data_IF_959541704323
#
_entry.id   IF_959541704323
#
_cell.length_a   1.000
_cell.length_b   1.000
_cell.length_c   1.000
_cell.angle_alpha   90.00
_cell.angle_beta   90.00
_cell.angle_gamma   90.00
#
_symmetry.space_group_name_H-M   'P 1'
#
loop_
_entity.id
_entity.type
_entity.pdbx_description
1 polymer ?
#
# COMPACT_ATOMS: atom_id res chain seq x y z
N UNK A 1 37.24 33.90 3.49
CA UNK A 1 35.84 34.71 3.71
C UNK A 1 34.84 33.08 3.55
N UNK A 2 35.24 32.50 4.73
CA UNK A 2 34.14 31.09 4.50
C UNK A 2 32.78 31.60 4.80
N UNK A 3 31.43 31.39 3.87
CA UNK A 3 30.42 31.89 3.76
C UNK A 3 29.83 30.69 4.61
N UNK A 4 29.23 30.50 6.22
CA UNK A 4 28.27 30.04 6.63
C UNK A 4 27.14 30.41 5.90
N UNK A 5 26.42 28.89 5.28
CA UNK A 5 25.04 28.91 5.20
C UNK A 5 24.22 28.31 6.15
N UNK A 6 23.67 29.29 6.97
CA UNK A 6 22.77 28.42 8.02
C UNK A 6 21.94 28.03 7.40
N UNK A 7 21.49 27.21 8.90
CA UNK A 7 20.95 25.74 8.60
C UNK A 7 19.12 26.51 8.00
N UNK A 8 18.29 25.52 7.23
CA UNK A 8 17.15 25.65 6.78
C UNK A 8 16.31 26.19 8.19
N UNK A 9 16.01 27.43 8.18
CA UNK A 9 14.88 27.99 9.17
C UNK A 9 13.50 26.82 8.37
N UNK A 10 13.13 26.61 9.75
CA UNK A 10 11.67 25.91 9.23
C UNK A 10 10.35 26.93 8.56
N UNK A 11 10.51 26.98 7.50
CA UNK A 11 9.61 27.83 7.06
C UNK A 11 8.60 26.89 7.17
N UNK A 12 7.08 27.32 8.31
CA UNK A 12 6.39 27.32 8.93
C UNK A 12 5.24 26.97 7.29
N UNK A 13 5.71 25.71 7.00
CA UNK A 13 4.64 25.03 5.40
C UNK A 13 3.12 25.11 6.28
N UNK A 14 2.86 26.03 5.90
CA UNK A 14 1.48 25.84 6.09
C UNK A 14 0.47 24.50 5.56
N UNK A 15 0.21 23.78 6.33
CA UNK A 15 -0.62 22.38 5.96
C UNK A 15 -1.83 22.73 5.28
N UNK A 16 -1.86 22.39 3.78
CA UNK A 16 -2.83 22.22 2.95
C UNK A 16 -3.71 21.10 2.84
N UNK A 17 -3.26 20.09 3.41
CA UNK A 17 -4.05 18.98 3.30
C UNK A 17 -5.98 19.84 4.09
N UNK A 18 -6.98 19.33 3.36
CA UNK A 18 -7.79 19.99 3.35
C UNK A 18 -8.98 18.52 4.53
N UNK A 19 -8.04 17.55 4.67
CA UNK A 19 -8.60 16.79 5.46
C UNK A 19 -8.28 16.38 6.90
N UNK A 20 -7.03 16.68 7.17
CA UNK A 20 -6.39 16.02 7.84
C UNK A 20 -5.13 17.68 8.77
N UNK A 21 -5.23 17.76 9.79
CA UNK A 21 -4.30 18.38 10.29
C UNK A 21 -2.63 17.60 10.22
N UNK A 22 -1.40 17.73 10.04
CA UNK A 22 0.00 16.75 9.51
C UNK A 22 0.65 17.79 10.10
N UNK A 23 0.75 19.08 10.82
CA UNK A 23 1.93 19.99 11.39
C UNK A 23 2.61 19.10 12.28
N UNK A 24 1.95 18.48 13.11
CA UNK A 24 3.00 17.24 14.34
C UNK A 24 3.66 16.27 13.47
N UNK A 25 3.44 16.17 11.90
CA UNK A 25 4.10 15.09 11.60
C UNK A 25 6.03 15.80 11.40
N UNK A 26 6.58 14.78 11.92
CA UNK A 26 8.47 15.28 12.08
C UNK A 26 8.76 14.63 10.94
N UNK A 27 10.08 15.10 10.29
CA UNK A 27 11.29 14.91 9.74
C UNK A 27 11.39 13.50 9.50
N UNK A 28 11.81 12.98 8.64
CA UNK A 28 11.70 11.07 8.57
C UNK A 28 13.26 11.29 8.96
N UNK A 29 14.31 12.10 8.46
CA UNK A 29 15.86 12.30 8.49
C UNK A 29 16.11 13.33 9.12
N UNK A 30 17.07 12.90 10.32
CA UNK A 30 17.45 13.87 11.16
C UNK A 30 19.28 14.13 10.87
N UNK A 31 20.07 15.31 10.83
CA UNK A 31 21.19 15.35 10.51
C UNK A 31 22.25 14.48 11.37
N UNK A 32 22.94 13.97 11.17
CA UNK A 32 24.36 13.54 11.84
C UNK A 32 25.58 14.26 11.76
N UNK A 33 25.69 15.23 12.19
CA UNK A 33 26.78 16.28 11.73
C UNK A 33 28.29 15.53 12.06
N UNK A 34 28.30 14.26 12.82
CA UNK A 34 29.37 13.52 12.93
C UNK A 34 29.92 12.68 11.96
N UNK A 35 28.55 12.41 11.34
CA UNK A 35 28.79 11.77 10.19
C UNK A 35 29.08 11.97 8.86
N UNK A 36 28.15 13.65 8.86
CA UNK A 36 27.84 14.22 7.64
C UNK A 36 26.75 13.59 6.84
N UNK A 37 25.83 12.33 7.68
CA UNK A 37 24.72 11.87 7.16
C UNK A 37 23.38 12.36 7.73
N UNK A 38 22.40 12.08 6.60
CA UNK A 38 21.35 11.83 7.05
C UNK A 38 20.48 10.57 7.38
N UNK A 39 20.56 10.36 8.47
CA UNK A 39 19.51 9.41 9.24
C UNK A 39 18.34 9.17 9.49
N UNK A 40 17.82 8.09 9.91
CA UNK A 40 16.46 7.74 10.03
C UNK A 40 17.24 7.81 11.38
N UNK A 41 16.42 8.71 12.94
CA UNK A 41 16.62 8.60 13.90
C UNK A 41 15.91 7.51 15.16
N UNK A 42 16.78 6.84 15.99
CA UNK A 42 16.21 5.43 16.52
C UNK A 42 14.46 5.83 17.36
N UNK A 43 14.21 7.00 17.43
CA UNK A 43 13.01 7.34 18.06
C UNK A 43 11.73 6.92 16.59
N UNK A 44 12.56 6.71 15.49
CA UNK A 44 11.28 6.29 14.34
C UNK A 44 11.81 4.91 14.44
N UNK A 45 12.14 4.19 14.66
CA UNK A 45 12.34 2.65 14.43
C UNK A 45 11.15 1.76 14.85
N UNK A 46 10.51 1.98 15.67
CA UNK A 46 9.03 1.51 15.78
C UNK A 46 8.63 1.27 14.41
N UNK A 47 8.15 2.29 13.68
CA UNK A 47 7.64 1.93 12.01
C UNK A 47 8.55 2.10 11.18
N UNK A 48 10.00 2.81 11.27
CA UNK A 48 11.03 2.56 10.17
C UNK A 48 12.04 1.42 10.62
N UNK A 49 12.91 1.26 9.58
CA UNK A 49 14.30 0.75 9.68
C UNK A 49 15.37 1.73 9.82
N UNK A 50 16.63 1.30 10.08
CA UNK A 50 17.64 2.29 9.85
C UNK A 50 18.10 2.39 8.54
N UNK A 51 18.36 3.62 7.80
CA UNK A 51 18.43 4.31 6.96
C UNK A 51 19.51 5.26 6.99
N UNK A 52 20.31 5.72 5.91
CA UNK A 52 20.98 6.44 6.33
C UNK A 52 21.72 6.75 4.47
N UNK A 53 22.39 8.47 4.15
CA UNK A 53 23.18 8.50 2.95
C UNK A 53 23.67 10.14 3.41
N UNK A 54 24.50 9.95 2.59
CA UNK A 54 25.29 11.45 2.52
C UNK A 54 24.99 12.67 2.54
N UNK A 55 25.07 13.83 3.11
CA UNK A 55 24.51 14.85 2.60
C UNK A 55 24.92 15.35 1.34
N UNK A 56 26.20 15.11 1.28
CA UNK A 56 26.72 15.81 -0.31
C UNK A 56 26.59 14.72 -1.02
N UNK A 57 25.99 15.00 -2.21
CA UNK A 57 25.71 13.76 -3.01
C UNK A 57 26.96 13.84 -4.20
N UNK A 58 27.85 12.91 -4.66
CA UNK A 58 28.63 13.24 -5.25
C UNK A 58 28.11 13.01 -6.54
N UNK A 59 28.96 13.62 -7.68
CA UNK A 59 28.38 13.59 -9.36
C UNK A 59 28.74 12.61 -9.87
N UNK A 60 29.03 11.39 -9.30
CA UNK A 60 29.12 9.79 -9.84
C UNK A 60 27.94 9.38 -9.02
N UNK A 61 26.85 9.87 -8.44
CA UNK A 61 26.01 9.45 -7.85
C UNK A 61 24.63 9.51 -7.87
N UNK A 62 23.69 8.03 -8.56
CA UNK A 62 22.25 8.53 -8.13
C UNK A 62 21.65 8.34 -6.94
N UNK A 63 20.59 8.82 -7.05
CA UNK A 63 20.08 8.92 -5.49
C UNK A 63 18.76 8.57 -5.40
N UNK A 64 17.86 7.32 -5.28
CA UNK A 64 16.54 7.03 -4.98
C UNK A 64 15.87 6.56 -4.12
N UNK A 65 14.64 7.34 -4.13
CA UNK A 65 13.74 7.37 -2.91
C UNK A 65 12.83 6.21 -3.04
N UNK A 66 12.74 5.32 -1.93
CA UNK A 66 11.54 4.22 -2.05
C UNK A 66 10.76 4.70 -0.93
N UNK A 67 9.43 4.84 -1.48
CA UNK A 67 8.37 5.75 -0.44
C UNK A 67 6.98 5.01 -0.21
N UNK A 68 6.55 4.54 1.21
CA UNK A 68 5.06 3.76 0.61
C UNK A 68 5.14 3.16 2.52
N UNK A 69 4.12 2.14 2.82
CA UNK A 69 3.89 1.44 3.79
C UNK A 69 4.63 0.47 4.18
N UNK A 70 4.37 -0.48 4.98
CA UNK A 70 4.94 -1.73 5.15
C UNK A 70 5.64 -2.42 4.35
N UNK A 71 5.27 -2.47 2.88
CA UNK A 71 4.82 -3.27 2.00
C UNK A 71 6.67 -2.68 1.35
N UNK A 72 7.02 -1.57 1.65
CA UNK A 72 8.27 -1.09 0.72
C UNK A 72 9.09 -1.10 1.99
N UNK A 73 9.00 -1.11 3.73
CA UNK A 73 9.90 -1.74 4.55
C UNK A 73 10.46 -2.78 4.43
N UNK A 74 9.38 -4.19 3.78
CA UNK A 74 10.36 -5.25 3.57
C UNK A 74 9.37 -6.41 4.18
N UNK A 75 8.43 -5.62 5.13
CA UNK A 75 7.56 -7.15 5.78
C UNK A 75 6.87 -8.03 5.23
N UNK A 76 7.19 -9.24 6.16
CA UNK A 76 7.17 -9.33 7.17
C UNK A 76 8.93 -9.25 7.53
N UNK A 77 9.46 -9.59 6.78
CA UNK A 77 10.93 -9.63 7.02
C UNK A 77 12.09 -8.31 7.43
N UNK A 78 12.20 -7.43 6.57
CA UNK A 78 13.26 -6.30 6.90
C UNK A 78 13.45 -5.59 5.79
N UNK A 79 14.47 -4.47 4.99
CA UNK A 79 14.72 -3.45 3.77
C UNK A 79 15.86 -4.20 2.98
N UNK A 80 16.35 -5.54 3.98
CA UNK A 80 17.48 -6.33 3.24
C UNK A 80 16.96 -7.25 2.21
N UNK A 81 15.30 -7.35 2.40
CA UNK A 81 15.22 -8.55 1.44
C UNK A 81 13.69 -7.86 0.58
N UNK A 82 13.87 -6.39 0.76
CA UNK A 82 12.82 -5.65 0.20
C UNK A 82 12.79 -5.12 -1.06
N UNK A 83 12.13 -4.89 -1.92
CA UNK A 83 12.12 -4.77 -3.07
C UNK A 83 13.27 -3.41 -3.63
N UNK A 84 13.55 -2.47 -2.55
CA UNK A 84 14.26 -1.20 -2.84
C UNK A 84 15.80 -1.84 -2.88
N UNK A 85 16.20 -3.02 -1.79
CA UNK A 85 17.63 -3.79 -2.04
C UNK A 85 17.98 -4.34 -3.26
N UNK A 86 16.91 -4.74 -3.40
CA UNK A 86 16.93 -5.66 -5.16
C UNK A 86 17.04 -4.69 -6.28
N UNK A 87 16.17 -3.88 -6.41
CA UNK A 87 16.26 -2.43 -7.17
C UNK A 87 17.68 -1.85 -7.20
N UNK A 88 18.09 -1.90 -5.84
CA UNK A 88 19.74 -1.52 -5.84
C UNK A 88 20.68 -2.10 -6.56
N UNK A 89 20.77 -3.36 -6.14
CA UNK A 89 21.39 -4.37 -7.11
C UNK A 89 21.25 -4.58 -8.19
N UNK A 90 20.35 -4.48 -9.04
CA UNK A 90 20.33 -4.11 -10.12
C UNK A 90 20.29 -2.78 -10.91
N UNK A 91 20.21 -2.03 -10.57
CA UNK A 91 20.81 -0.78 -11.19
C UNK A 91 22.20 -0.95 -10.76
N UNK A 92 23.02 -0.86 -9.89
CA UNK A 92 24.48 -1.61 -9.67
C UNK A 92 24.72 -2.32 -10.89
N UNK A 93 24.28 -3.54 -11.37
CA UNK A 93 24.53 -4.22 -12.03
C UNK A 93 24.34 -3.82 -13.49
N UNK A 94 23.25 -2.83 -13.65
CA UNK A 94 22.83 -2.45 -15.18
C UNK A 94 24.25 -1.04 -15.25
N UNK A 95 24.53 -0.63 -14.15
CA UNK A 95 25.52 0.28 -14.42
C UNK A 95 27.02 0.45 -13.47
N UNK A 96 27.57 0.35 -13.55
CA UNK A 96 28.40 -0.33 -12.39
C UNK A 96 28.99 1.04 -12.22
N UNK A 97 29.49 1.81 -13.33
CA UNK A 97 29.80 3.30 -13.58
C UNK A 97 29.58 4.15 -12.43
N UNK A 98 27.95 4.27 -11.57
CA UNK A 98 27.51 4.90 -10.39
C UNK A 98 27.21 4.41 -9.30
N UNK A 99 27.28 5.47 -8.61
CA UNK A 99 27.02 4.76 -7.35
C UNK A 99 25.44 5.16 -7.08
N UNK A 100 24.76 3.93 -6.53
CA UNK A 100 23.58 3.92 -6.16
C UNK A 100 22.95 4.06 -4.93
N UNK A 101 22.62 5.12 -4.66
CA UNK A 101 21.83 5.47 -3.68
C UNK A 101 20.44 5.01 -3.53
N UNK A 102 19.85 3.46 -3.07
CA UNK A 102 18.30 3.64 -3.01
C UNK A 102 18.20 3.21 -1.47
N UNK A 103 17.10 4.79 -0.91
CA UNK A 103 16.86 4.33 0.50
C UNK A 103 15.67 4.34 0.27
N UNK A 104 15.47 3.52 1.54
CA UNK A 104 13.94 2.55 1.72
C UNK A 104 13.65 3.75 2.76
N UNK A 105 12.24 4.46 2.78
CA UNK A 105 11.86 5.13 3.25
C UNK A 105 9.54 4.82 3.84
N UNK A 106 10.21 3.26 3.63
CA UNK A 106 8.73 2.39 4.40
C UNK A 106 8.35 2.49 5.25
N UNK A 107 7.59 3.02 5.96
CA UNK A 107 6.77 3.49 7.63
C UNK A 107 5.51 2.48 8.03
N UNK A 108 5.85 1.59 8.69
CA UNK A 108 4.60 0.39 9.52
C UNK A 108 3.77 1.44 9.09
N UNK A 109 1.99 0.67 8.55
CA UNK A 109 0.85 1.57 9.06
C UNK A 109 0.90 2.61 7.85
N UNK A 110 2.18 3.61 7.88
CA UNK A 110 1.30 4.61 6.92
C UNK A 110 0.90 4.89 5.74
N UNK A 111 0.08 5.47 5.69
CA UNK A 111 -1.18 6.10 4.69
C UNK A 111 -0.51 6.98 3.87
N UNK A 112 -1.12 7.39 2.75
CA UNK A 112 -0.70 8.22 1.64
C UNK A 112 -0.43 9.48 2.02
N UNK A 113 -1.25 9.86 3.18
CA UNK A 113 -1.12 11.59 3.94
C UNK A 113 0.22 11.90 4.54
N UNK A 114 0.27 10.60 5.23
CA UNK A 114 1.89 10.02 5.69
C UNK A 114 2.60 10.24 5.01
N UNK A 115 2.67 9.51 3.54
CA UNK A 115 3.98 9.61 2.85
C UNK A 115 4.10 10.70 1.81
N UNK A 116 3.06 11.27 1.64
CA UNK A 116 3.25 12.86 1.26
C UNK A 116 3.94 13.66 2.01
N UNK A 117 4.12 13.59 3.02
CA UNK A 117 5.05 14.49 3.78
C UNK A 117 6.04 14.06 3.75
N UNK A 118 6.57 12.58 3.82
CA UNK A 118 7.62 12.48 3.72
C UNK A 118 8.38 12.49 2.59
N UNK A 119 7.37 12.49 1.23
CA UNK A 119 7.68 12.97 -0.15
C UNK A 119 8.43 14.71 -0.44
N UNK A 120 7.49 15.58 0.42
CA UNK A 120 7.85 16.70 0.32
C UNK A 120 9.67 17.01 1.30
N UNK A 121 9.74 16.00 1.81
CA UNK A 121 11.14 15.70 2.70
C UNK A 121 12.31 15.28 1.66
N UNK A 122 12.19 14.54 1.29
CA UNK A 122 12.92 13.76 0.10
C UNK A 122 12.89 14.49 -1.33
N UNK A 123 12.02 15.68 -1.66
CA UNK A 123 12.59 16.16 -2.56
C UNK A 123 13.05 17.31 -2.50
N UNK A 124 13.72 17.85 -1.11
CA UNK A 124 14.68 18.42 -0.87
C UNK A 124 15.73 17.84 -0.50
N UNK A 125 16.12 16.54 -0.75
CA UNK A 125 17.31 15.87 -0.24
C UNK A 125 18.31 15.35 -2.07
N UNK A 126 17.82 16.25 -3.38
CA UNK A 126 18.87 15.98 -4.23
C UNK A 126 17.64 14.31 -5.24
N UNK A 127 17.17 13.86 -4.92
CA UNK A 127 16.75 12.92 -5.80
C UNK A 127 16.88 12.85 -7.51
N UNK A 128 17.06 11.80 -8.19
CA UNK A 128 17.57 11.66 -9.34
C UNK A 128 16.05 10.77 -9.62
N UNK A 129 15.60 9.95 -9.08
CA UNK A 129 14.12 8.72 -9.15
C UNK A 129 13.10 8.88 -8.01
N UNK A 130 12.19 8.96 -8.00
CA UNK A 130 11.30 8.44 -6.83
C UNK A 130 10.45 7.10 -7.20
N UNK A 131 10.56 6.32 -6.52
CA UNK A 131 9.40 5.00 -6.42
C UNK A 131 8.73 4.95 -5.33
N UNK A 132 7.03 4.89 -5.58
CA UNK A 132 5.92 4.92 -4.67
C UNK A 132 4.94 3.80 -4.69
N UNK A 133 5.01 3.45 -3.87
CA UNK A 133 4.04 2.31 -3.38
C UNK A 133 2.96 2.47 -2.40
N UNK A 134 1.80 2.85 -2.35
CA UNK A 134 0.92 3.26 -1.26
C UNK A 134 -0.43 2.95 -1.30
N UNK A 135 -1.29 2.45 -0.38
CA UNK A 135 -2.55 2.81 -0.27
C UNK A 135 -3.53 1.44 0.45
N UNK A 136 -2.49 0.97 0.97
CA UNK A 136 -3.14 -0.16 1.95
C UNK A 136 -3.84 0.41 3.17
N UNK A 137 -3.26 1.28 3.63
CA UNK A 137 -3.36 1.71 5.13
C UNK A 137 -4.28 2.93 5.06
N UNK A 138 -5.10 2.91 3.83
CA UNK A 138 -5.95 4.33 3.93
C UNK A 138 -6.75 4.24 5.18
N UNK A 139 -7.56 2.87 5.68
CA UNK A 139 -8.90 3.19 6.36
C UNK A 139 -8.01 3.33 7.78
N UNK A 140 -6.79 2.62 8.47
CA UNK A 140 -6.21 2.52 9.84
C UNK A 140 -6.94 3.34 10.94
N UNK A 141 -6.16 4.53 10.25
CA UNK A 141 -6.73 5.77 11.54
C UNK A 141 -8.08 6.42 12.27
N UNK A 142 -8.73 7.14 12.45
CA UNK A 142 -9.49 7.43 12.64
C UNK A 142 -9.47 9.08 11.78
N UNK A 143 -10.32 9.14 10.82
CA UNK A 143 -10.43 10.74 10.75
C UNK A 143 -11.79 10.93 10.29
N UNK A 144 -12.21 12.45 10.59
CA UNK A 144 -13.10 13.35 10.77
C UNK A 144 -12.96 13.64 9.23
N UNK A 145 -14.14 13.24 8.49
CA UNK A 145 -14.40 13.85 7.32
C UNK A 145 -15.77 14.86 7.49
N UNK A 146 -15.53 16.23 7.84
CA UNK A 146 -16.69 16.58 8.56
C UNK A 146 -17.45 17.56 7.51
N UNK A 147 -17.22 17.13 5.94
CA UNK A 147 -17.74 18.07 4.57
C UNK A 147 -17.83 17.15 3.34
N UNK A 148 -17.97 15.68 3.75
CA UNK A 148 -18.59 15.12 2.11
C UNK A 148 -19.83 15.13 2.20
N UNK A 149 -20.38 16.07 2.83
CA UNK A 149 -21.87 16.90 2.66
C UNK A 149 -21.56 17.78 1.40
N UNK A 150 -22.25 17.76 -0.21
CA UNK A 150 -22.28 18.38 -1.21
C UNK A 150 -21.90 18.31 -2.28
N UNK A 151 -21.07 17.54 -2.60
CA UNK A 151 -20.77 17.33 -4.77
C UNK A 151 -21.36 16.84 -4.93
N UNK A 152 -22.57 17.19 -5.07
CA UNK A 152 -23.30 16.63 -6.97
C UNK A 152 -22.75 16.82 -7.69
N UNK A 153 -22.86 15.61 -8.81
CA UNK A 153 -22.48 15.29 -10.17
C UNK A 153 -22.16 16.91 -10.44
N UNK A 154 -22.77 17.57 -10.89
CA UNK A 154 -22.40 18.53 -11.77
C UNK A 154 -21.10 19.42 -11.09
N UNK A 155 -20.98 19.40 -9.51
CA UNK A 155 -19.80 20.13 -8.51
C UNK A 155 -18.32 18.96 -8.71
N UNK A 156 -18.52 17.75 -9.30
CA UNK A 156 -17.84 17.09 -9.69
C UNK A 156 -16.77 17.61 -11.13
N UNK A 157 -17.54 17.17 -11.76
CA UNK A 157 -17.25 17.53 -12.71
C UNK A 157 -16.95 19.39 -13.60
N UNK A 158 -17.42 20.20 -12.28
CA UNK A 158 -16.27 21.58 -12.31
C UNK A 158 -15.22 21.58 -11.52
N UNK A 159 -15.69 20.76 -10.27
CA UNK A 159 -14.23 20.38 -10.04
C UNK A 159 -12.64 19.50 -11.13
N UNK A 160 -13.02 18.59 -11.93
CA UNK A 160 -12.38 17.98 -12.45
C UNK A 160 -12.00 19.35 -13.46
N UNK A 161 -12.86 19.97 -14.38
CA UNK A 161 -12.39 20.70 -15.30
C UNK A 161 -11.93 22.33 -14.50
N UNK A 162 -11.80 22.63 -13.07
CA UNK A 162 -11.08 23.46 -12.43
C UNK A 162 -9.82 22.75 -12.28
N UNK A 163 -9.49 21.71 -11.57
CA UNK A 163 -8.32 21.21 -11.48
C UNK A 163 -7.58 20.67 -12.43
N UNK A 164 -7.68 21.59 -13.98
CA UNK A 164 -6.63 21.52 -14.98
C UNK A 164 -6.35 23.38 -14.88
N UNK A 165 -6.73 23.85 -14.48
CA UNK A 165 -6.96 25.76 -14.19
C UNK A 165 -5.93 25.92 -13.03
N UNK A 166 -4.63 25.80 -12.84
CA UNK A 166 -3.22 25.95 -12.29
C UNK A 166 -3.53 27.38 -11.22
N UNK A 167 -4.86 28.05 -11.78
CA UNK A 167 -5.33 28.79 -10.85
C UNK A 167 -6.17 28.53 -9.54
N UNK A 168 -7.21 27.88 -10.26
CA UNK A 168 -8.75 27.62 -8.60
C UNK A 168 -7.86 26.76 -8.01
N UNK A 169 -7.03 25.58 -8.27
CA UNK A 169 -6.18 24.76 -7.09
C UNK A 169 -5.31 26.37 -6.38
N UNK A 170 -4.93 26.99 -6.36
CA UNK A 170 -4.46 28.37 -5.15
C UNK A 170 -5.58 29.25 -4.94
N UNK A 171 -6.76 28.97 -5.27
CA UNK A 171 -8.21 30.45 -4.50
C UNK A 171 -8.42 29.08 -3.49
N UNK A 172 -8.53 27.52 -4.32
CA UNK A 172 -8.99 26.94 -3.27
C UNK A 172 -8.40 26.52 -2.11
N UNK A 173 -7.32 26.84 -2.01
CA UNK A 173 -5.69 26.55 -1.09
C UNK A 173 -6.10 27.76 -0.16
N UNK A 174 -6.16 28.87 -0.67
CA UNK A 174 -6.69 30.28 0.46
C UNK A 174 -8.33 30.40 1.23
N UNK A 175 -8.91 29.81 0.57
CA UNK A 175 -10.50 30.00 1.07
C UNK A 175 -11.08 28.73 2.15
N UNK A 176 -10.16 27.47 1.58
CA UNK A 176 -10.39 26.25 3.26
C UNK A 176 -9.89 26.63 4.19
N UNK A 177 -9.03 27.51 4.30
CA UNK A 177 -7.98 27.90 5.82
C UNK A 177 -8.36 27.79 7.33
N UNK A 178 -10.16 27.73 7.17
CA UNK A 178 -9.99 28.37 8.74
C UNK A 178 -11.21 27.43 9.18
N UNK A 179 -10.98 25.71 9.49
CA UNK A 179 -12.02 24.96 9.51
C UNK A 179 -11.74 24.28 10.77
N UNK A 180 -11.61 23.91 12.04
CA UNK A 180 -11.15 23.09 13.23
C UNK A 180 -11.03 21.62 12.23
N UNK A 181 -9.53 21.26 12.10
CA UNK A 181 -9.06 19.72 11.24
C UNK A 181 -8.50 19.20 12.83
N UNK A 182 -9.23 17.63 12.90
CA UNK A 182 -8.56 16.82 13.85
C UNK A 182 -7.13 16.75 13.33
N UNK A 183 -6.32 16.91 14.49
CA UNK A 183 -4.39 16.57 14.55
C UNK A 183 -4.13 15.63 14.52
N UNK A 184 -3.45 15.03 13.77
CA UNK A 184 -2.90 13.83 13.29
C UNK A 184 -1.96 13.32 14.69
N UNK A 185 -1.47 12.53 15.57
CA UNK A 185 -0.40 12.31 16.28
C UNK A 185 0.99 12.49 14.82
N UNK A 186 1.98 12.28 16.07
CA UNK A 186 3.11 12.56 14.84
C UNK A 186 3.88 11.35 14.42
N UNK A 187 2.92 9.89 15.20
CA UNK A 187 3.17 8.82 14.68
C UNK A 187 1.93 8.52 14.71
N UNK A 188 1.62 6.80 13.64
CA UNK A 188 0.69 6.37 13.39
C UNK A 188 -0.14 5.59 14.68
N UNK A 189 -1.20 6.20 14.56
CA UNK A 189 -2.19 5.73 15.62
C UNK A 189 -3.69 5.12 15.27
N UNK A 190 -3.21 3.54 15.24
CA UNK A 190 -4.30 2.87 14.53
C UNK A 190 -5.18 2.44 15.21
N UNK A 191 -6.63 2.50 14.66
CA UNK A 191 -7.90 2.10 15.43
C UNK A 191 -8.03 0.75 16.15
N UNK A 192 -7.14 -0.07 15.13
CA UNK A 192 -7.30 -1.65 15.73
C UNK A 192 -6.69 -1.90 17.33
N UNK A 193 -5.44 -0.60 18.10
CA UNK A 193 -4.79 -0.54 18.49
C UNK A 193 -5.65 0.65 19.64
N UNK A 194 -6.91 0.49 19.42
CA UNK A 194 -7.69 1.33 20.55
C UNK A 194 -8.43 0.37 21.37
N UNK A 195 -9.08 0.43 22.29
CA UNK A 195 -10.04 -0.07 23.09
C UNK A 195 -11.14 -1.10 23.18
N UNK A 196 -12.05 0.10 21.89
CA UNK A 196 -12.68 -0.38 21.03
C UNK A 196 -12.47 -1.46 19.75
N UNK A 197 -11.07 -1.22 19.06
CA UNK A 197 -10.15 -2.30 18.32
C UNK A 197 -11.18 -2.53 16.94
N UNK A 198 -11.18 -3.28 16.67
CA UNK A 198 -12.82 -4.00 15.89
C UNK A 198 -13.56 -3.61 15.10
N UNK A 199 -13.98 -3.31 17.14
CA UNK A 199 -15.91 -2.51 16.75
C UNK A 199 -15.79 -1.32 16.17
N UNK A 200 -14.73 -0.39 16.26
CA UNK A 200 -14.56 0.81 15.69
C UNK A 200 -14.97 0.51 14.47
N UNK A 201 -14.89 -0.11 13.41
CA UNK A 201 -15.29 -0.59 12.13
C UNK A 201 -16.92 -0.91 12.43
N UNK A 202 -17.59 0.08 11.36
CA UNK A 202 -18.62 0.04 11.31
C UNK A 202 -18.81 -0.08 9.57
N UNK A 203 -19.96 -0.73 9.17
CA UNK A 203 -20.15 -0.66 7.27
C UNK A 203 -20.62 1.40 7.16
N UNK A 204 -19.38 1.80 6.66
CA UNK A 204 -19.84 3.27 6.52
C UNK A 204 -19.34 3.41 5.43
N UNK A 205 -20.28 3.72 4.07
CA UNK A 205 -20.02 3.79 2.72
C UNK A 205 -19.54 5.29 2.34
N UNK A 206 -20.43 6.13 3.18
CA UNK A 206 -20.17 7.54 3.35
C UNK A 206 -18.56 8.10 3.78
N UNK A 207 -18.03 7.30 4.73
CA UNK A 207 -16.85 7.61 4.87
C UNK A 207 -16.04 6.43 4.43
N UNK A 208 -16.18 5.84 3.89
CA UNK A 208 -15.53 4.94 3.20
C UNK A 208 -15.27 5.77 1.34
N UNK A 209 -16.15 6.18 0.84
CA UNK A 209 -16.42 7.07 -0.10
C UNK A 209 -15.35 8.36 0.06
N UNK A 210 -15.13 8.98 1.25
CA UNK A 210 -14.48 10.12 1.35
C UNK A 210 -12.94 9.97 1.71
N UNK A 211 -12.83 8.43 2.23
CA UNK A 211 -11.61 8.02 2.53
C UNK A 211 -10.58 7.96 0.80
N UNK A 212 -11.53 7.20 -0.04
CA UNK A 212 -10.93 6.76 -1.20
C UNK A 212 -11.11 8.27 -2.31
N UNK A 213 -11.63 9.08 -2.14
CA UNK A 213 -11.73 10.44 -2.36
C UNK A 213 -10.45 11.35 -1.96
N UNK A 214 -9.52 11.03 -0.82
CA UNK A 214 -8.55 11.53 -0.33
C UNK A 214 -7.25 11.10 -0.43
N UNK A 215 -7.05 9.90 -0.45
CA UNK A 215 -6.26 9.33 -1.15
C UNK A 215 -5.95 9.46 -3.05
N UNK A 216 -6.95 9.59 -3.63
CA UNK A 216 -7.02 9.83 -5.28
C UNK A 216 -6.33 11.74 -5.13
N UNK A 217 -6.61 12.17 -4.14
CA UNK A 217 -6.12 13.63 -3.66
C UNK A 217 -4.65 13.88 -3.47
N UNK A 218 -4.25 12.72 -2.28
CA UNK A 218 -3.14 13.17 -2.52
C UNK A 218 -2.34 12.40 -2.94
N UNK A 219 -2.63 11.35 -3.71
CA UNK A 219 -1.91 10.42 -4.93
C UNK A 219 -1.71 11.78 -5.68
N UNK A 220 -2.28 12.49 -6.43
CA UNK A 220 -2.49 13.63 -7.12
C UNK A 220 -1.35 14.76 -7.07
N UNK A 221 -1.78 15.06 -5.87
CA UNK A 221 -0.74 16.44 -5.46
C UNK A 221 0.50 15.79 -5.08
N UNK A 222 1.21 14.30 -4.78
CA UNK A 222 2.47 13.60 -4.93
C UNK A 222 2.79 13.79 -6.29
N UNK A 223 2.22 13.37 -7.18
CA UNK A 223 2.75 13.16 -8.48
C UNK A 223 2.74 14.33 -8.84
N UNK A 224 2.15 15.58 -8.42
CA UNK A 224 2.44 17.25 -8.97
C UNK A 224 3.74 17.74 -8.20
N UNK A 225 3.82 17.06 -7.31
CA UNK A 225 5.03 17.74 -6.71
C UNK A 225 6.38 17.18 -7.21
N UNK A 226 6.27 15.86 -7.11
CA UNK A 226 7.39 15.27 -8.22
C UNK A 226 7.79 15.88 -9.71
N UNK A 227 7.00 16.17 -10.25
CA UNK A 227 6.84 16.71 -11.27
C UNK A 227 7.46 17.91 -11.58
N UNK A 228 6.31 18.72 -10.64
CA UNK A 228 7.19 20.33 -10.52
C UNK A 228 8.60 20.61 -9.79
N UNK A 229 9.10 18.91 -9.39
CA UNK A 229 10.41 19.32 -8.88
C UNK A 229 11.46 18.44 -10.48
N UNK A 230 10.93 18.57 -11.54
CA UNK A 230 11.36 17.78 -12.25
C UNK A 230 12.04 16.01 -12.21
N UNK A 231 11.27 15.62 -10.85
CA UNK A 231 12.00 14.00 -10.67
C UNK A 231 11.11 12.60 -11.41
N UNK A 232 12.01 11.83 -12.33
CA UNK A 232 11.68 11.02 -12.64
C UNK A 232 10.42 9.68 -11.74
N UNK A 233 9.39 9.72 -11.59
CA UNK A 233 8.37 8.85 -10.92
C UNK A 233 8.06 7.52 -11.40
N UNK A 234 8.26 6.36 -10.69
CA UNK A 234 7.86 5.05 -10.72
C UNK A 234 6.48 4.66 -9.90
N UNK A 235 4.71 4.81 -10.93
CA UNK A 235 4.16 4.56 -9.54
C UNK A 235 4.05 3.44 -9.90
N UNK A 236 3.63 2.67 -8.37
CA UNK A 236 3.32 0.88 -8.45
C UNK A 236 2.15 0.93 -7.26
N UNK A 237 1.33 -0.19 -8.09
CA UNK A 237 -0.37 -0.13 -7.63
C UNK A 237 -0.49 -1.18 -6.59
N UNK A 238 -1.27 -1.10 -5.43
CA UNK A 238 -0.85 -1.68 -4.23
C UNK A 238 -1.57 -3.41 -4.52
N UNK A 239 -1.24 -4.52 -4.35
CA UNK A 239 -1.52 -5.54 -4.50
C UNK A 239 -1.89 -6.42 -3.07
N UNK A 240 -2.62 -7.19 -3.06
CA UNK A 240 -2.89 -8.25 -2.10
C UNK A 240 -3.37 -9.33 -2.55
N UNK A 241 -3.14 -10.40 -1.35
CA UNK A 241 -3.67 -11.53 -1.32
C UNK A 241 -5.55 -11.43 -1.48
N UNK A 242 -6.38 -12.01 -2.48
CA UNK A 242 -7.59 -11.98 -1.95
C UNK A 242 -8.28 -12.90 -2.14
N UNK A 243 -7.57 -14.66 -2.51
CA UNK A 243 -7.81 -15.41 -2.19
C UNK A 243 -7.37 -16.64 -0.65
N UNK A 244 -6.17 -16.49 -0.51
CA UNK A 244 -6.47 -17.00 0.90
C UNK A 244 -6.33 -16.44 1.72
N UNK A 245 -7.03 -14.66 2.06
CA UNK A 245 -7.26 -13.98 2.95
C UNK A 245 -8.52 -14.04 2.84
N UNK A 246 -9.62 -14.23 3.92
CA UNK A 246 -10.89 -13.76 4.35
C UNK A 246 -11.10 -12.03 4.31
N UNK A 247 -12.41 -11.72 4.66
CA UNK A 247 -12.66 -10.45 5.15
C UNK A 247 -12.15 -10.45 6.54
N UNK A 248 -11.69 -9.12 7.18
CA UNK A 248 -11.05 -9.23 8.58
C UNK A 248 -12.59 -8.71 9.51
N UNK A 249 -13.56 -8.47 8.47
CA UNK A 249 -15.04 -8.03 9.34
C UNK A 249 -16.25 -8.02 8.52
N UNK A 250 -16.71 -8.84 8.80
CA UNK A 250 -18.06 -8.99 8.32
C UNK A 250 -19.20 -8.06 8.89
N UNK A 251 -20.16 -7.34 8.70
CA UNK A 251 -21.37 -6.98 9.06
C UNK A 251 -22.57 -7.22 8.26
N UNK A 252 -23.73 -7.31 8.76
CA UNK A 252 -24.60 -7.24 8.06
C UNK A 252 -25.44 -5.92 7.98
N UNK A 253 -25.97 -5.60 6.86
CA UNK A 253 -27.37 -4.57 6.50
C UNK A 253 -27.80 -3.68 7.55
N UNK A 254 -28.22 -2.57 8.12
CA UNK A 254 -28.97 -2.00 8.63
C UNK A 254 -30.45 -2.35 8.40
N UNK A 255 -31.25 -2.55 8.84
CA UNK A 255 -32.85 -2.57 8.39
C UNK A 255 -33.15 -4.06 7.76
N UNK A 256 -32.51 -4.90 8.32
CA UNK A 256 -33.12 -6.41 8.06
C UNK A 256 -34.11 -6.77 9.02
N UNK A 257 -35.44 -7.11 8.46
CA UNK A 257 -36.04 -7.46 9.16
C UNK A 257 -35.92 -8.84 10.57
N UNK A 258 -36.63 -9.08 11.63
CA UNK A 258 -35.71 -10.75 12.00
C UNK A 258 -35.98 -11.77 11.18
N UNK A 259 -37.45 -11.89 10.52
CA UNK A 259 -37.15 -12.84 9.58
C UNK A 259 -36.02 -12.88 8.49
N UNK A 260 -35.77 -11.86 7.60
CA UNK A 260 -34.41 -11.88 6.98
C UNK A 260 -32.96 -12.47 7.84
N UNK A 261 -33.05 -11.60 8.98
CA UNK A 261 -31.97 -12.32 9.59
C UNK A 261 -31.99 -13.38 10.17
N UNK A 262 -32.62 -13.88 10.78
CA UNK A 262 -33.01 -15.42 10.68
C UNK A 262 -33.11 -16.84 10.04
N UNK A 263 -33.07 -15.98 8.59
CA UNK A 263 -32.90 -16.80 7.36
C UNK A 263 -31.91 -16.56 6.70
N UNK A 264 -31.07 -15.38 7.14
CA UNK A 264 -29.04 -15.21 7.05
C UNK A 264 -28.38 -15.77 7.59
N UNK A 265 -28.65 -16.26 9.14
CA UNK A 265 -27.74 -16.73 10.14
C UNK A 265 -27.75 -18.30 9.54
N UNK A 266 -29.15 -19.13 9.45
CA UNK A 266 -29.38 -20.13 8.53
C UNK A 266 -28.92 -20.68 7.70
N UNK A 267 -28.75 -19.91 6.66
CA UNK A 267 -28.34 -20.01 5.50
C UNK A 267 -26.59 -19.75 5.23
N UNK A 268 -26.22 -18.48 6.19
CA UNK A 268 -24.56 -18.48 6.54
C UNK A 268 -24.24 -19.88 7.45
N UNK A 269 -24.91 -20.49 8.57
CA UNK A 269 -24.27 -21.65 8.94
C UNK A 269 -23.67 -22.63 7.51
N UNK A 270 -25.14 -23.06 7.10
CA UNK A 270 -24.75 -24.09 6.46
C UNK A 270 -23.41 -23.67 4.72
N UNK A 271 -23.54 -22.50 4.60
CA UNK A 271 -22.23 -21.84 3.96
C UNK A 271 -21.18 -21.93 4.55
N UNK A 272 -21.04 -21.56 6.00
CA UNK A 272 -19.52 -21.60 6.45
C UNK A 272 -19.41 -23.28 7.11
N UNK A 273 -20.44 -24.00 7.02
CA UNK A 273 -19.87 -25.42 7.44
C UNK A 273 -18.84 -26.32 5.99
N UNK A 274 -17.69 -26.60 6.84
CA UNK A 274 -17.00 -26.91 6.09
C UNK A 274 -17.19 -28.58 5.68
N UNK A 275 -17.98 -29.24 6.43
CA UNK A 275 -18.66 -30.57 6.61
C UNK A 275 -19.43 -30.93 5.24
N UNK A 276 -20.27 -29.34 4.93
CA UNK A 276 -21.49 -29.71 3.75
C UNK A 276 -20.52 -30.14 2.76
N UNK A 277 -21.56 -30.04 1.01
CA UNK A 277 -20.99 -30.02 0.12
C UNK A 277 -20.82 -28.75 -0.72
N UNK A 278 -19.98 -28.61 -1.48
CA UNK A 278 -19.50 -27.55 -2.07
C UNK A 278 -20.81 -26.59 -2.89
N UNK A 279 -21.32 -27.26 -3.56
CA UNK A 279 -22.69 -26.93 -4.10
C UNK A 279 -23.79 -26.56 -3.20
N UNK A 280 -23.67 -27.22 -1.81
CA UNK A 280 -24.91 -26.60 -0.94
C UNK A 280 -24.16 -25.25 -0.11
N UNK A 281 -22.97 -25.46 -0.15
CA UNK A 281 -22.50 -24.44 0.96
C UNK A 281 -22.48 -23.31 -0.33
N UNK A 282 -22.06 -23.06 -1.74
CA UNK A 282 -22.17 -22.19 -2.65
C UNK A 282 -23.94 -21.52 -2.66
N UNK A 283 -24.90 -22.59 -2.43
CA UNK A 283 -26.57 -21.85 -2.62
C UNK A 283 -26.61 -21.53 -1.59
N UNK A 284 -26.34 -21.80 -0.29
CA UNK A 284 -26.93 -20.89 0.62
C UNK A 284 -25.87 -19.55 0.85
N UNK A 285 -24.58 -19.29 0.47
CA UNK A 285 -23.79 -18.29 0.43
C UNK A 285 -24.52 -17.49 -0.51
N UNK A 286 -25.18 -18.09 -1.75
CA UNK A 286 -26.18 -17.35 -2.54
C UNK A 286 -27.32 -16.65 -1.84
N UNK A 287 -28.34 -17.57 -0.95
CA UNK A 287 -29.21 -16.92 -0.07
C UNK A 287 -28.58 -16.19 0.62
N UNK A 288 -27.72 -16.12 1.20
CA UNK A 288 -27.30 -14.81 2.27
C UNK A 288 -26.79 -13.62 1.65
N UNK A 289 -26.59 -13.38 -0.18
CA UNK A 289 -26.28 -12.65 -0.82
C UNK A 289 -27.66 -12.04 -1.53
N UNK A 290 -28.15 -12.67 -1.50
CA UNK A 290 -29.94 -12.21 -1.72
C UNK A 290 -30.80 -11.66 -0.65
N UNK A 291 -30.01 -11.57 0.84
CA UNK A 291 -30.86 -10.85 1.64
C UNK A 291 -29.85 -9.60 1.70
N UNK A 292 -28.26 -9.69 1.73
CA UNK A 292 -27.13 -8.92 1.95
C UNK A 292 -26.33 -9.00 0.56
N UNK A 293 -26.36 -7.98 -0.57
CA UNK A 293 -25.73 -8.36 -1.52
C UNK A 293 -24.10 -7.29 -1.51
N UNK A 294 -23.69 -6.90 -0.28
CA UNK A 294 -22.30 -6.34 0.24
C UNK A 294 -21.82 -7.47 1.47
N UNK A 295 -22.83 -8.24 1.87
CA UNK A 295 -21.88 -9.59 3.09
C UNK A 295 -20.22 -10.03 2.61
N UNK A 296 -19.93 -9.19 3.00
CA UNK A 296 -18.25 -9.63 2.47
C UNK A 296 -17.77 -11.66 2.65
N UNK A 297 -18.48 -11.90 4.14
CA UNK A 297 -18.33 -13.70 4.52
C UNK A 297 -18.62 -13.98 3.01
N UNK A 298 -19.91 -13.54 2.90
CA UNK A 298 -20.51 -14.69 2.03
C UNK A 298 -19.87 -14.37 0.56
N UNK A 299 -19.66 -12.98 -0.14
CA UNK A 299 -18.47 -13.09 -1.19
C UNK A 299 -17.39 -14.31 -1.13
N UNK A 300 -16.69 -14.16 0.26
CA UNK A 300 -15.23 -14.61 -0.28
C UNK A 300 -15.60 -16.63 -0.03
N UNK A 301 -16.63 -16.68 0.76
CA UNK A 301 -17.63 -18.41 0.48
C UNK A 301 -17.33 -18.92 -0.93
N UNK A 302 -18.16 -17.92 -1.40
CA UNK A 302 -18.66 -17.95 -2.75
C UNK A 302 -17.25 -18.28 -3.78
N UNK A 303 -16.75 -17.10 -3.82
CA UNK A 303 -15.41 -16.94 -4.31
C UNK A 303 -14.35 -17.87 -4.28
N UNK A 304 -13.89 -18.67 -2.83
CA UNK A 304 -12.90 -19.25 -2.38
C UNK A 304 -13.27 -20.78 -3.14
N UNK A 305 -14.74 -21.19 -2.91
CA UNK A 305 -15.08 -22.56 -3.61
C UNK A 305 -15.30 -22.33 -5.54
N UNK A 306 -15.28 -21.41 -5.69
CA UNK A 306 -15.06 -21.44 -7.48
C UNK A 306 -13.99 -21.13 -7.50
N UNK A 307 -12.97 -20.67 -6.99
CA UNK A 307 -11.48 -20.50 -7.61
C UNK A 307 -11.03 -22.20 -6.86
N UNK A 308 -11.39 -22.62 -5.79
CA UNK A 308 -11.18 -23.68 -5.39
C UNK A 308 -11.30 -24.77 -6.50
N UNK A 309 -12.27 -24.92 -7.27
CA UNK A 309 -12.96 -25.68 -8.34
C UNK A 309 -12.32 -24.80 -10.03
N UNK A 310 -11.49 -24.54 -9.96
CA UNK A 310 -10.78 -24.09 -11.36
C UNK A 310 -11.49 -23.19 -11.51
N UNK A 311 -12.42 -22.56 -11.03
CA UNK A 311 -13.64 -21.53 -12.36
C UNK A 311 -13.17 -20.06 -11.79
N UNK A 312 -12.21 -19.78 -11.85
CA UNK A 312 -11.59 -18.13 -11.79
C UNK A 312 -12.31 -17.05 -11.94
N UNK A 313 -12.53 -17.22 -13.09
CA UNK A 313 -13.43 -16.35 -13.99
C UNK A 313 -15.15 -15.77 -13.28
N UNK A 314 -15.39 -16.41 -12.90
CA UNK A 314 -16.56 -17.11 -12.24
C UNK A 314 -16.38 -16.24 -10.56
N UNK A 315 -15.34 -16.95 -10.32
CA UNK A 315 -14.84 -16.85 -8.56
C UNK A 315 -14.06 -15.22 -8.52
N UNK A 316 -13.28 -14.61 -9.20
CA UNK A 316 -13.12 -12.95 -9.34
C UNK A 316 -13.63 -11.93 -8.75
N UNK A 317 -15.23 -11.91 -9.33
CA UNK A 317 -15.62 -10.70 -9.11
C UNK A 317 -16.46 -10.97 -7.49
N UNK A 318 -16.44 -12.43 -6.89
CA UNK A 318 -17.26 -12.59 -5.80
C UNK A 318 -15.60 -12.32 -4.41
N UNK A 319 -14.37 -12.22 -4.71
CA UNK A 319 -13.42 -12.47 -4.18
C UNK A 319 -12.99 -11.14 -4.02
N UNK A 320 -12.79 -10.27 -5.47
CA UNK A 320 -13.05 -8.45 -5.34
C UNK A 320 -13.92 -8.18 -4.28
N UNK A 321 -15.36 -8.62 -3.88
CA UNK A 321 -16.51 -7.67 -3.48
C UNK A 321 -16.05 -8.44 -1.89
N UNK A 322 -15.45 -9.49 -1.63
CA UNK A 322 -15.05 -9.87 -0.54
C UNK A 322 -14.05 -9.17 0.12
N UNK A 323 -12.94 -8.62 -0.63
CA UNK A 323 -12.13 -7.82 -0.07
C UNK A 323 -12.73 -6.23 0.07
N UNK A 324 -13.82 -6.02 -1.05
CA UNK A 324 -14.18 -4.17 -1.18
C UNK A 324 -15.61 -4.02 -0.24
N UNK A 325 -15.78 -5.09 0.42
CA UNK A 325 -16.96 -5.21 0.99
C UNK A 325 -16.60 -5.23 2.57
N UNK A 326 -15.02 -5.26 2.50
CA UNK A 326 -14.60 -6.05 4.14
C UNK A 326 -14.83 -4.63 5.15
N UNK A 327 -15.54 -4.68 6.58
CA UNK A 327 -15.70 -3.58 7.32
C UNK A 327 -14.50 -2.78 7.76
N UNK A 328 -13.50 -3.98 7.96
CA UNK A 328 -12.18 -3.49 8.76
C UNK A 328 -11.33 -3.48 7.27
N UNK A 329 -11.34 -2.81 6.01
CA UNK A 329 -10.22 -2.49 4.60
C UNK A 329 -8.97 -2.63 5.59
N UNK A 330 -7.97 -3.43 5.35
CA UNK A 330 -6.59 -3.89 5.84
C UNK A 330 -5.92 -3.78 4.67
N UNK A 331 -6.41 -3.63 3.31
CA UNK A 331 -6.25 -3.97 2.19
C UNK A 331 -6.56 -2.98 1.29
N UNK A 332 -5.79 -2.59 0.03
CA UNK A 332 -6.40 -1.50 -0.71
C UNK A 332 -7.77 -2.32 -1.45
N UNK A 333 -8.60 -1.20 -1.61
CA UNK A 333 -10.11 -1.55 -1.86
C UNK A 333 -9.96 -0.76 -3.25
N UNK A 334 -10.64 -2.13 -4.89
CA UNK A 334 -10.50 -1.27 -5.72
C UNK A 334 -10.44 -0.06 -6.20
N UNK A 335 -11.13 0.74 -5.84
CA UNK A 335 -11.49 2.25 -5.66
C UNK A 335 -9.45 3.04 -5.34
N UNK A 336 -9.01 2.39 -4.58
CA UNK A 336 -7.78 2.45 -4.44
C UNK A 336 -6.64 2.45 -4.98
N UNK A 337 -7.16 1.30 -5.90
CA UNK A 337 -6.23 0.38 -6.86
C UNK A 337 -6.09 1.28 -8.08
N UNK A 338 -8.06 1.48 -8.32
CA UNK A 338 -8.36 2.43 -9.86
C UNK A 338 -8.09 3.58 -10.05
N UNK A 339 -8.13 4.59 -8.43
CA UNK A 339 -7.12 5.76 -8.24
C UNK A 339 -5.76 5.71 -8.61
N UNK A 340 -4.81 4.85 -8.67
CA UNK A 340 -3.78 4.44 -8.61
C UNK A 340 -3.37 4.51 -10.46
N UNK A 341 -4.07 3.61 -10.83
CA UNK A 341 -4.31 3.53 -12.83
C UNK A 341 -4.27 4.83 -13.01
N UNK A 342 -5.63 5.06 -12.92
CA UNK A 342 -6.46 6.67 -13.28
C UNK A 342 -5.12 7.81 -13.23
N UNK A 343 -5.15 8.39 -12.15
CA UNK A 343 -4.14 9.32 -11.87
C UNK A 343 -2.87 9.04 -12.52
N UNK A 344 -2.16 8.26 -12.14
CA UNK A 344 -0.80 7.27 -12.97
C UNK A 344 -0.65 7.73 -14.68
N UNK A 345 -2.39 7.14 -15.13
CA UNK A 345 -2.08 7.20 -16.55
C UNK A 345 -2.56 9.04 -16.93
N UNK A 346 -3.24 9.58 -16.12
CA UNK A 346 -3.67 10.77 -16.43
C UNK A 346 -2.64 11.68 -16.36
N UNK A 347 -1.34 11.31 -16.06
CA UNK A 347 0.06 12.08 -15.72
C UNK A 347 0.83 11.50 -16.02
N UNK A 348 1.06 10.09 -17.24
CA UNK A 348 2.09 9.67 -18.24
C UNK A 348 3.31 9.40 -17.16
N UNK A 349 2.87 8.68 -15.72
CA UNK A 349 3.80 8.16 -14.77
C UNK A 349 4.39 6.88 -15.35
N UNK A 350 5.40 6.57 -15.13
CA UNK A 350 5.94 5.02 -15.57
C UNK A 350 5.35 4.33 -14.27
N UNK A 351 4.45 3.10 -14.71
CA UNK A 351 3.45 2.36 -14.02
C UNK A 351 4.01 0.99 -13.87
N UNK A 352 4.01 0.62 -12.66
CA UNK A 352 3.99 -0.83 -12.48
C UNK A 352 2.64 -1.50 -11.70
N UNK A 353 2.20 -1.98 -12.23
CA UNK A 353 0.97 -3.08 -12.09
C UNK A 353 0.83 -4.29 -11.40
N UNK A 354 1.14 -3.96 -9.85
CA UNK A 354 1.66 -5.02 -9.24
C UNK A 354 0.66 -6.38 -9.44
N UNK A 355 -0.58 -5.86 -9.14
CA UNK A 355 -1.53 -7.14 -9.67
C UNK A 355 -1.35 -7.82 -10.80
N UNK A 356 -1.65 -7.36 -11.72
CA UNK A 356 -0.87 -7.67 -13.15
C UNK A 356 0.44 -8.56 -13.19
N UNK A 357 1.41 -7.68 -12.50
CA UNK A 357 2.90 -8.31 -12.45
C UNK A 357 2.86 -9.43 -11.43
N UNK A 358 2.23 -10.02 -10.45
CA UNK A 358 2.08 -11.01 -9.61
C UNK A 358 1.10 -11.94 -9.93
N UNK A 359 0.21 -11.94 -10.75
CA UNK A 359 -0.58 -12.78 -11.46
C UNK A 359 -0.26 -13.26 -12.75
N UNK A 360 0.37 -14.81 -12.05
CA UNK A 360 1.19 -16.02 -13.14
C UNK A 360 0.62 -17.09 -13.69
N UNK A 361 -0.33 -17.75 -12.62
CA UNK A 361 -0.73 -19.16 -12.58
C UNK A 361 -2.01 -19.00 -12.33
N UNK A 362 -2.97 -19.65 -13.03
CA UNK A 362 -4.17 -19.92 -12.54
C UNK A 362 -4.69 -20.93 -11.32
N UNK A 363 -5.69 -21.17 -11.05
CA UNK A 363 -6.12 -22.11 -9.50
C UNK A 363 -5.68 -23.76 -9.73
N UNK A 364 -5.17 -24.31 -11.09
CA UNK A 364 -4.43 -25.06 -10.97
C UNK A 364 -3.14 -25.71 -11.51
N UNK A 365 -2.54 -24.23 -11.18
CA UNK A 365 -0.93 -24.17 -11.49
C UNK A 365 -0.60 -24.23 -12.50
N UNK A 366 -1.41 -24.00 -13.72
CA UNK A 366 -1.06 -23.54 -15.10
C UNK A 366 -0.48 -22.32 -15.28
N UNK A 367 0.48 -22.07 -15.78
CA UNK A 367 1.20 -20.43 -16.34
C UNK A 367 0.41 -19.73 -17.15
N UNK A 368 -0.48 -19.41 -16.71
CA UNK A 368 -2.05 -18.95 -17.76
C UNK A 368 -2.66 -17.54 -16.87
N UNK A 369 -2.41 -16.43 -17.19
CA UNK A 369 -2.86 -15.86 -16.05
C UNK A 369 -4.64 -14.95 -15.76
N UNK A 370 -5.14 -15.13 -14.67
CA UNK A 370 -6.72 -15.38 -14.44
C UNK A 370 -7.34 -14.04 -13.85
N UNK A 371 -6.76 -13.02 -14.21
CA UNK A 371 -6.65 -11.58 -13.38
C UNK A 371 -6.77 -11.46 -11.76
N UNK A 372 -6.02 -12.53 -10.43
CA UNK A 372 -5.92 -12.76 -9.70
C UNK A 372 -4.49 -12.96 -9.09
N UNK A 373 -4.12 -12.01 -8.60
CA UNK A 373 -2.68 -11.96 -8.08
C UNK A 373 -2.48 -13.34 -7.40
N UNK A 374 -1.25 -14.27 -7.57
CA UNK A 374 -1.00 -15.63 -7.68
C UNK A 374 -0.83 -15.69 -5.81
N UNK A 375 -1.47 -16.59 -5.18
CA UNK A 375 -1.92 -16.08 -3.47
C UNK A 375 0.00 -16.49 -2.76
N UNK A 376 0.13 -17.36 -3.75
CA UNK A 376 2.34 -17.40 -3.49
C UNK A 376 3.25 -16.69 -3.56
N UNK A 377 2.99 -15.38 -4.03
CA UNK A 377 3.61 -13.92 -4.17
C UNK A 377 3.05 -13.51 -3.05
N UNK A 378 2.48 -13.78 -1.99
CA UNK A 378 2.42 -12.97 -0.70
C UNK A 378 2.77 -13.78 0.16
N UNK A 379 3.59 -13.47 1.39
CA UNK A 379 3.67 -14.12 2.60
C UNK A 379 2.64 -13.98 3.66
N UNK A 380 1.91 -13.07 3.49
CA UNK A 380 0.72 -12.97 4.50
C UNK A 380 -0.62 -12.37 3.22
N UNK A 381 -1.53 -11.89 4.31
CA UNK A 381 -2.59 -10.86 3.52
C UNK A 381 -2.32 -10.02 1.84
N UNK A 382 -1.51 -9.41 2.49
CA UNK A 382 -0.61 -8.18 1.65
C UNK A 382 0.74 -8.33 1.11
N UNK A 383 1.69 -8.50 1.81
CA UNK A 383 2.83 -8.57 2.16
C UNK A 383 3.75 -9.27 0.97
N UNK A 384 4.58 -9.41 -0.17
CA UNK A 384 5.17 -9.60 -1.20
C UNK A 384 6.16 -10.83 -0.06
N UNK A 385 6.29 -12.17 -0.89
CA UNK A 385 7.85 -12.76 -0.60
C UNK A 385 8.70 -12.09 -1.01
N UNK A 386 9.57 -12.65 -0.27
CA UNK A 386 11.12 -12.37 -1.13
C UNK A 386 11.41 -12.39 -2.85
N UNK A 387 10.70 -13.55 -2.91
CA UNK A 387 10.65 -14.00 -4.57
C UNK A 387 10.06 -12.70 -5.27
N UNK A 388 8.76 -12.33 -4.76
CA UNK A 388 7.86 -11.11 -5.34
C UNK A 388 8.79 -9.73 -5.19
N UNK A 389 9.37 -9.76 -4.16
CA UNK A 389 9.91 -8.26 -3.43
C UNK A 389 10.97 -8.44 -4.89
N UNK A 390 11.71 -9.31 -5.15
CA UNK A 390 12.74 -9.17 -6.76
C UNK A 390 12.03 -9.31 -7.96
N UNK A 391 10.73 -9.32 -8.03
CA UNK A 391 9.78 -9.27 -9.35
C UNK A 391 9.73 -8.14 -9.37
N UNK A 392 9.11 -7.66 -8.49
CA UNK A 392 8.74 -5.56 -8.51
C UNK A 392 9.97 -5.23 -8.81
N UNK A 393 10.92 -5.20 -8.27
CA UNK A 393 12.13 -4.59 -8.23
C UNK A 393 12.85 -4.90 -9.71
N UNK A 394 12.79 -5.97 -10.21
CA UNK A 394 12.85 -6.00 -11.74
C UNK A 394 12.14 -5.21 -12.39
N UNK A 395 10.91 -5.04 -12.55
CA UNK A 395 9.85 -4.38 -13.66
C UNK A 395 10.02 -3.17 -13.29
N UNK A 396 10.43 -2.26 -11.95
CA UNK A 396 10.88 -1.06 -11.87
C UNK A 396 12.50 -1.16 -12.43
N UNK A 397 13.48 -1.37 -11.85
CA UNK A 397 15.00 -1.30 -12.42
C UNK A 397 14.42 -1.23 -14.42
N UNK A 398 13.40 -2.35 -14.77
CA UNK A 398 13.23 -2.29 -16.46
C UNK A 398 13.04 -0.98 -17.06
N UNK A 399 11.91 -0.57 -15.68
CA UNK A 399 11.22 1.05 -16.32
C UNK A 399 12.48 2.01 -16.43
N UNK A 400 12.83 2.19 -15.24
CA UNK A 400 13.89 3.11 -14.98
C UNK A 400 15.37 2.84 -16.30
N UNK A 401 15.97 1.77 -16.59
CA UNK A 401 16.54 1.78 -17.31
C UNK A 401 16.26 2.24 -18.96
N UNK A 402 14.66 1.69 -19.15
CA UNK A 402 14.34 2.40 -20.34
C UNK A 402 14.18 3.67 -20.61
N UNK A 403 13.93 4.46 -19.74
CA UNK A 403 13.42 6.05 -19.95
C UNK A 403 14.56 6.99 -19.65
N UNK A 404 15.55 6.57 -18.29
CA UNK A 404 15.84 7.44 -17.06
C UNK A 404 17.48 6.88 -17.41
N UNK A 405 18.12 5.68 -16.99
CA UNK A 405 18.89 5.40 -16.89
C UNK A 405 19.22 4.22 -17.64
N UNK A 406 19.76 4.62 -19.23
CA UNK A 406 20.29 3.34 -20.19
C UNK A 406 21.21 2.47 -19.74
N UNK A 407 21.17 1.22 -19.16
CA UNK A 407 22.16 0.52 -19.34
C UNK A 407 23.67 -0.03 -19.99
N UNK A 408 24.37 0.27 -19.37
CA UNK A 408 26.11 0.28 -19.65
C UNK A 408 26.49 -0.55 -19.73
N UNK A 409 25.99 -1.91 -19.26
CA UNK A 409 26.71 -3.20 -18.61
C UNK A 409 26.29 -4.51 -19.54
N UNK A 410 26.26 -5.26 -20.28
CA UNK A 410 25.64 -5.78 -21.38
C UNK A 410 25.45 -7.74 -20.64
N UNK A 411 26.45 -7.59 -19.52
CA UNK A 411 26.01 -8.94 -18.52
C UNK A 411 25.20 -8.21 -17.60
N UNK A 412 24.84 -7.42 -17.44
CA UNK A 412 23.49 -7.01 -15.98
C UNK A 412 23.18 -8.12 -15.21
N UNK A 413 22.50 -8.70 -16.28
CA UNK A 413 21.66 -9.87 -15.13
C UNK A 413 22.19 -11.17 -14.62
N UNK A 414 23.73 -11.56 -15.59
CA UNK A 414 24.66 -12.23 -14.60
C UNK A 414 25.05 -11.52 -13.51
N UNK A 415 25.86 -10.25 -13.33
CA UNK A 415 25.86 -9.42 -12.30
C UNK A 415 25.10 -9.29 -11.36
N UNK A 416 23.71 -9.19 -11.18
CA UNK A 416 22.60 -9.03 -10.31
C UNK A 416 22.69 -10.30 -9.51
N UNK A 417 22.45 -11.42 -11.04
CA UNK A 417 21.93 -12.67 -9.78
C UNK A 417 23.54 -13.06 -8.93
N UNK A 418 25.18 -12.69 -9.02
CA UNK A 418 25.88 -12.99 -8.17
C UNK A 418 25.80 -12.27 -6.95
N UNK A 419 25.51 -10.98 -7.36
CA UNK A 419 25.11 -9.82 -6.05
C UNK A 419 23.95 -10.30 -5.34
N UNK A 420 22.75 -10.82 -5.84
CA UNK A 420 21.45 -11.17 -5.34
C UNK A 420 21.92 -12.42 -4.53
N UNK A 421 22.92 -13.79 -5.36
CA UNK A 421 23.33 -14.81 -3.89
C UNK A 421 24.22 -14.22 -3.22
N UNK A 422 25.23 -13.60 -3.69
CA UNK A 422 25.87 -12.97 -2.48
C UNK A 422 25.22 -12.77 -1.09
N UNK A 423 24.39 -11.92 -1.23
CA UNK A 423 23.71 -10.98 0.14
C UNK A 423 22.84 -11.76 0.26
N UNK A 424 21.99 -13.17 -0.13
CA UNK A 424 21.04 -13.68 0.29
C UNK A 424 21.89 -14.65 1.36
N UNK A 425 23.00 -15.05 0.93
CA UNK A 425 24.17 -15.51 1.93
C UNK A 425 24.72 -14.88 2.83
N UNK A 426 24.77 -13.56 2.89
CA UNK A 426 25.10 -12.87 4.20
C UNK A 426 24.42 -12.60 5.48
N UNK A 427 23.01 -12.99 5.10
CA UNK A 427 21.91 -12.98 5.98
C UNK A 427 21.52 -14.47 7.05
N UNK A 428 21.97 -14.26 8.17
CA UNK A 428 22.09 -15.06 9.32
C UNK A 428 20.82 -15.66 9.48
N UNK A 429 20.47 -17.05 10.29
CA UNK A 429 19.18 -17.49 10.35
C UNK A 429 18.66 -16.75 11.18
N UNK A 430 19.10 -15.85 12.34
CA UNK A 430 18.15 -15.44 12.81
C UNK A 430 17.24 -14.03 11.84
N UNK A 431 17.92 -13.86 10.85
CA UNK A 431 16.93 -12.79 10.36
C UNK A 431 16.13 -13.23 9.48
N UNK A 432 15.55 -14.69 9.16
CA UNK A 432 14.59 -15.30 8.65
C UNK A 432 14.08 -15.90 9.66
N UNK A 433 14.37 -16.48 11.25
CA UNK A 433 13.75 -16.78 12.41
C UNK A 433 12.82 -15.49 12.23
N UNK A 434 13.36 -14.12 12.64
CA UNK A 434 12.83 -13.09 12.92
C UNK A 434 11.53 -12.94 12.22
N UNK A 435 11.70 -12.73 11.07
CA UNK A 435 10.48 -12.78 9.19
C UNK A 435 9.44 -13.91 9.97
N UNK A 436 9.54 -14.88 10.43
CA UNK A 436 8.97 -16.06 10.28
C UNK A 436 7.98 -15.45 11.78
N UNK A 437 8.85 -15.29 12.76
CA UNK A 437 7.73 -14.84 13.69
C UNK A 437 7.10 -13.76 14.12
N UNK A 438 7.05 -13.08 13.22
CA UNK A 438 6.21 -11.87 13.01
C UNK A 438 5.08 -12.34 12.22
N UNK A 439 5.21 -12.70 10.58
CA UNK A 439 4.29 -13.85 10.23
C UNK A 439 3.56 -14.51 11.15
N UNK A 440 4.00 -15.42 12.02
CA UNK A 440 3.05 -16.08 12.99
C UNK A 440 2.50 -14.68 13.73
N UNK A 441 3.17 -14.04 14.63
CA UNK A 441 2.11 -12.88 15.50
C UNK A 441 1.84 -12.54 14.52
N UNK A 442 1.30 -11.89 13.44
CA UNK A 442 -0.04 -12.04 12.22
C UNK A 442 -0.51 -12.90 12.42
N UNK A 443 -0.37 -14.34 12.11
CA UNK A 443 -1.32 -14.59 11.65
C UNK A 443 -2.35 -15.17 12.91
N UNK A 444 -1.40 -15.42 14.43
CA UNK A 444 -1.92 -15.08 15.52
C UNK A 444 -3.03 -13.95 15.93
N UNK A 445 -2.73 -12.59 15.50
CA UNK A 445 -3.42 -11.62 15.57
C UNK A 445 -5.09 -11.73 14.51
N UNK A 446 -4.91 -11.89 13.73
CA UNK A 446 -5.76 -12.61 12.47
C UNK A 446 -6.93 -13.82 13.05
N UNK A 447 -6.52 -14.86 13.28
CA UNK A 447 -6.90 -15.58 13.99
C UNK A 447 -7.65 -15.22 15.19
N UNK A 448 -6.99 -14.73 15.84
CA UNK A 448 -7.88 -13.60 17.35
C UNK A 448 -9.06 -13.16 17.06
N UNK A 449 -8.61 -12.11 16.04
CA UNK A 449 -10.05 -11.30 15.28
C UNK A 449 -10.84 -11.79 14.23
N UNK A 450 -10.29 -12.27 13.60
CA UNK A 450 -11.29 -13.19 12.35
C UNK A 450 -12.28 -13.96 13.09
N UNK A 451 -13.57 -13.56 12.89
CA UNK A 451 -14.70 -14.33 13.65
C UNK A 451 -15.16 -15.25 12.65
N UNK A 452 -14.49 -17.03 13.36
CA UNK A 452 -15.13 -18.17 12.64
C UNK A 452 -15.12 -18.52 11.55
N UNK A 453 -14.35 -18.01 10.26
CA UNK A 453 -14.63 -18.44 9.06
C UNK A 453 -13.07 -19.33 8.79
N UNK A 454 -13.08 -20.32 9.29
CA UNK A 454 -12.00 -21.62 9.93
C UNK A 454 -11.02 -21.08 8.54
N UNK A 455 -9.55 -20.61 9.10
CA UNK A 455 -8.19 -20.67 8.79
C UNK A 455 -7.47 -22.24 8.59
N UNK A 456 -7.34 -22.73 7.51
CA UNK A 456 -6.74 -24.07 7.65
C UNK A 456 -5.57 -24.02 8.16
N UNK A 457 -4.29 -24.71 8.61
CA UNK A 457 -2.96 -24.14 9.48
C UNK A 457 -2.79 -25.18 7.45
N UNK A 458 -1.53 -24.42 7.55
CA UNK A 458 -0.27 -24.61 6.29
C UNK A 458 0.64 -25.57 7.61
N UNK A 459 0.34 -26.80 7.87
CA UNK A 459 1.54 -27.60 8.05
C UNK A 459 3.20 -27.23 7.50
N UNK A 460 4.09 -27.57 8.13
CA UNK A 460 5.34 -26.40 7.94
C UNK A 460 5.90 -26.98 6.34
#
# INVERSE_FOLDING_TARGET
MRLFVDPPTAVENIDHDPYVDLHQLRPLFELDDSTGRWEIPPSRYNFFRPESFPVEKSAQTRRVFVLGGSTVQGRPYSTETAFSTWLKFRLQAAGPQWNYEVINCGGVSYASYRVAKILQEVLRHQPDAIVLYTGHNEFLEDRTYADVRSDSLPTRLINMLAAQLRTVGWIKRQFFADRQRPAIAAEVDARLDHSDGLESYQRDPIWNTAVEQHFQSKLSDMIDAVRDAGVPLVLCTPASDIVDTPPIKSQLKSGLSKDQQARFEKAFKTASDNTAGVPDRIAAAKVCLAIDDQHCGSHYIVGRLLYQSGKSAAARPHLIAARDFDVCPLRATSAIVNATHLVGKQNGVMLVDTETLLDRSGPSGQRVPDQIPDPERFADHLHPTIASHQIIAAQIASLLSANVWPPSEKNADLVYQKLAHQHLQSLDEAYYARGKQRLEGLHRWATGRAGHLGTQNKTP
#
